data_IF_715697225856
#
_entry.id   IF_715697225856
#
_cell.length_a   1.000
_cell.length_b   1.000
_cell.length_c   1.000
_cell.angle_alpha   90.00
_cell.angle_beta   90.00
_cell.angle_gamma   90.00
#
_symmetry.space_group_name_H-M   'P 1'
#
loop_
_entity.id
_entity.type
_entity.pdbx_description
1 polymer ?
#
# COMPACT_ATOMS: atom_id res chain seq x y z
N UNK A 1 -19.08 17.84 12.42
CA UNK A 1 -17.33 18.38 12.90
C UNK A 1 -16.34 17.95 12.19
N UNK A 2 -15.74 18.40 11.22
CA UNK A 2 -14.62 17.03 10.30
C UNK A 2 -13.29 16.63 11.23
N UNK A 3 -13.48 16.97 12.26
CA UNK A 3 -12.10 15.98 13.18
C UNK A 3 -12.42 16.08 15.06
N UNK A 4 -12.74 14.83 15.34
CA UNK A 4 -12.46 14.52 16.47
C UNK A 4 -11.46 12.95 17.07
N UNK A 5 -10.32 13.72 17.74
CA UNK A 5 -9.21 13.13 18.38
C UNK A 5 -9.55 11.67 18.76
N UNK A 6 -11.03 11.65 19.14
CA UNK A 6 -11.04 10.25 19.98
C UNK A 6 -11.41 9.11 18.43
N UNK A 7 -12.06 9.51 17.66
CA UNK A 7 -12.09 8.42 16.20
C UNK A 7 -10.92 8.15 15.61
N UNK A 8 -9.79 8.60 16.22
CA UNK A 8 -8.42 8.10 15.44
C UNK A 8 -7.32 7.18 17.07
N UNK A 9 -7.75 7.73 18.52
CA UNK A 9 -7.46 7.32 19.27
C UNK A 9 -7.42 5.77 19.33
N UNK A 10 -9.09 5.78 19.78
CA UNK A 10 -9.89 4.51 19.81
C UNK A 10 -8.90 3.64 19.07
N UNK A 11 -8.10 3.42 17.88
CA UNK A 11 -8.30 2.00 17.17
C UNK A 11 -6.94 1.71 17.36
N UNK A 12 -5.91 2.79 18.14
CA UNK A 12 -5.06 2.70 17.99
C UNK A 12 -4.48 1.63 19.45
N UNK A 13 -5.94 1.68 20.10
CA UNK A 13 -5.76 0.37 21.21
C UNK A 13 -6.32 -0.73 21.08
N UNK A 14 -6.77 -1.19 19.73
CA UNK A 14 -7.43 -2.12 19.57
C UNK A 14 -6.91 -2.72 18.40
N UNK A 15 -5.37 -2.27 17.95
CA UNK A 15 -4.63 -2.32 16.57
C UNK A 15 -3.79 -3.24 17.57
N UNK A 16 -3.55 -3.71 18.79
CA UNK A 16 -2.49 -4.19 19.52
C UNK A 16 -1.43 -3.58 19.19
N UNK A 17 -1.35 -2.53 19.71
CA UNK A 17 -0.21 -1.62 20.45
C UNK A 17 1.55 -1.85 19.94
N UNK A 18 1.62 -2.86 18.65
CA UNK A 18 2.85 -2.41 17.66
C UNK A 18 2.74 -1.24 16.88
N UNK A 19 3.70 -0.05 17.00
CA UNK A 19 3.84 1.09 16.18
C UNK A 19 5.12 0.38 15.48
N UNK A 20 5.55 0.53 14.45
CA UNK A 20 6.38 0.10 13.45
C UNK A 20 7.00 0.74 13.11
N UNK A 21 8.38 0.06 12.97
CA UNK A 21 9.36 1.80 13.13
C UNK A 21 9.53 1.42 11.65
N UNK A 22 9.65 2.41 10.40
CA UNK A 22 10.31 2.40 9.59
C UNK A 22 11.25 2.96 9.17
N UNK A 23 12.58 2.83 8.66
CA UNK A 23 13.72 3.95 8.46
C UNK A 23 13.22 4.38 6.70
N UNK A 24 12.60 4.20 5.97
CA UNK A 24 12.55 4.43 4.81
C UNK A 24 11.37 5.15 4.15
N UNK A 25 10.45 5.20 5.56
CA UNK A 25 9.58 6.26 5.44
C UNK A 25 9.51 7.46 5.57
N UNK A 26 8.84 8.26 4.63
CA UNK A 26 8.96 9.46 4.14
C UNK A 26 7.75 10.66 4.35
N UNK A 27 6.75 9.84 3.97
CA UNK A 27 5.21 10.39 4.21
C UNK A 27 3.89 9.14 4.23
N UNK A 28 2.77 10.15 3.83
CA UNK A 28 1.63 9.46 3.86
C UNK A 28 0.52 9.74 3.20
N UNK A 29 0.00 8.94 2.36
CA UNK A 29 -1.73 9.28 1.74
C UNK A 29 -2.58 9.42 2.84
N UNK A 30 -3.17 10.61 3.30
CA UNK A 30 -4.01 10.56 4.30
C UNK A 30 -5.55 10.70 3.50
N UNK A 31 -6.86 9.88 4.32
CA UNK A 31 -7.73 10.89 3.86
C UNK A 31 -8.49 11.90 4.24
N UNK A 32 -9.40 13.05 4.23
CA UNK A 32 -9.39 14.06 4.59
C UNK A 32 -11.43 14.22 4.81
N UNK A 33 -12.35 13.40 4.06
CA UNK A 33 -13.36 13.26 5.20
C UNK A 33 -13.25 13.31 6.53
N UNK A 34 -14.55 13.14 7.29
CA UNK A 34 -14.57 13.06 8.89
C UNK A 34 -14.14 11.98 9.36
N UNK A 35 -13.03 12.66 10.23
CA UNK A 35 -12.51 11.30 11.50
C UNK A 35 -13.81 10.38 11.74
N UNK A 36 -14.61 10.39 11.76
CA UNK A 36 -15.77 9.29 12.31
C UNK A 36 -15.87 8.16 11.49
N UNK A 37 -15.41 8.59 9.97
CA UNK A 37 -15.47 7.71 8.84
C UNK A 37 -13.99 7.57 8.79
N UNK A 38 -13.08 8.07 8.72
CA UNK A 38 -11.65 7.94 8.44
C UNK A 38 -10.35 7.34 9.48
N UNK A 39 -10.93 7.51 10.66
CA UNK A 39 -10.32 7.65 11.84
C UNK A 39 -9.45 6.16 12.41
N UNK A 40 -10.37 4.96 11.41
CA UNK A 40 -9.65 4.07 11.52
C UNK A 40 -8.28 3.53 10.59
N UNK A 41 -8.87 3.74 9.69
CA UNK A 41 -7.34 3.82 8.25
C UNK A 41 -6.56 4.87 8.84
N UNK A 42 -6.47 6.34 9.09
CA UNK A 42 -6.08 7.37 9.69
C UNK A 42 -4.84 6.35 10.74
N UNK A 43 -5.46 5.49 11.64
CA UNK A 43 -4.95 5.30 12.91
C UNK A 43 -4.05 3.62 12.32
N UNK A 44 -4.54 2.86 11.32
CA UNK A 44 -4.18 1.96 10.75
C UNK A 44 -2.54 2.70 9.80
N UNK A 45 -3.05 3.13 9.38
CA UNK A 45 -1.91 4.08 8.20
C UNK A 45 -0.68 4.69 9.02
N UNK A 46 -0.89 5.32 10.46
CA UNK A 46 -0.31 6.10 11.00
C UNK A 46 0.37 5.39 12.18
N UNK A 47 0.10 3.95 12.44
CA UNK A 47 1.03 3.09 12.94
C UNK A 47 2.76 2.83 12.26
N UNK A 48 2.55 2.99 11.07
CA UNK A 48 3.70 3.09 10.71
C UNK A 48 4.32 4.41 11.11
N UNK A 49 5.76 4.06 11.73
CA UNK A 49 6.03 5.59 12.04
C UNK A 49 8.00 5.80 11.75
N UNK A 50 8.34 6.63 11.07
CA UNK A 50 9.36 7.20 10.73
C UNK A 50 10.37 7.19 11.95
N UNK A 51 11.65 6.09 11.47
CA UNK A 51 12.50 6.49 12.51
C UNK A 51 13.48 8.07 12.39
N UNK A 52 13.35 8.52 11.35
CA UNK A 52 14.01 9.67 11.10
C UNK A 52 13.31 10.68 11.88
N UNK A 53 14.45 11.98 12.03
CA UNK A 53 14.16 12.87 12.68
C UNK A 53 13.49 14.10 11.35
N UNK A 54 12.56 14.48 11.68
CA UNK A 54 11.79 15.62 10.74
C UNK A 54 11.32 16.81 11.46
N UNK A 55 11.81 18.04 11.02
CA UNK A 55 11.50 19.56 11.37
C UNK A 55 9.88 20.03 10.52
N UNK A 56 9.81 19.40 9.47
CA UNK A 56 8.97 19.90 8.34
C UNK A 56 8.06 18.86 8.26
N UNK A 57 6.77 19.47 8.29
CA UNK A 57 5.55 18.12 7.31
C UNK A 57 5.16 19.30 6.08
N UNK A 58 5.42 18.56 5.45
CA UNK A 58 4.37 19.30 3.92
C UNK A 58 3.54 18.66 3.89
N UNK A 59 1.94 19.35 3.71
CA UNK A 59 0.76 18.75 3.38
C UNK A 59 -0.07 19.12 2.19
N UNK A 60 0.20 18.42 1.22
CA UNK A 60 -0.36 18.54 -0.14
C UNK A 60 -1.61 18.35 -0.27
N UNK A 61 -2.92 19.01 -0.73
CA UNK A 61 -4.01 19.51 -0.30
C UNK A 61 -4.64 19.69 -1.45
N UNK A 62 -5.75 19.26 -2.45
CA UNK A 62 -6.63 20.31 -2.95
C UNK A 62 -7.72 20.23 -2.60
N UNK A 63 -7.96 21.90 -2.28
CA UNK A 63 -9.18 22.27 -1.75
C UNK A 63 -10.09 22.27 -2.67
N UNK A 64 -11.66 21.95 -2.24
CA UNK A 64 -12.99 21.96 -3.12
C UNK A 64 -13.46 22.89 -3.75
N UNK A 65 -12.42 24.11 -3.13
CA UNK A 65 -12.94 25.55 -3.87
C UNK A 65 -11.27 26.10 -4.28
N UNK A 66 -10.67 26.18 -4.94
CA UNK A 66 -9.81 27.54 -5.27
C UNK A 66 -9.63 28.58 -4.45
N UNK A 67 -10.16 29.30 -4.31
CA UNK A 67 -10.56 29.94 -2.96
C UNK A 67 -10.23 30.08 -1.65
N UNK A 68 -10.56 28.61 -1.43
CA UNK A 68 -10.14 28.19 -0.23
C UNK A 68 -8.37 28.25 0.43
N UNK A 69 -8.72 28.49 1.49
CA UNK A 69 -7.58 29.00 2.47
C UNK A 69 -7.18 27.78 3.28
N UNK A 70 -5.93 27.01 3.58
CA UNK A 70 -6.25 26.29 4.38
C UNK A 70 -7.16 26.13 6.00
N UNK A 71 -6.59 27.27 6.33
CA UNK A 71 -7.76 27.69 7.62
C UNK A 71 -9.38 27.35 7.36
N UNK A 72 -9.67 26.86 6.40
CA UNK A 72 -10.76 26.70 5.77
C UNK A 72 -11.29 25.56 5.15
N UNK A 73 -9.99 24.84 4.32
CA UNK A 73 -10.20 23.47 3.49
C UNK A 73 -10.12 21.83 4.65
N UNK A 74 -11.05 21.62 4.67
CA UNK A 74 -10.66 20.31 5.27
C UNK A 74 -9.55 19.39 5.20
N UNK A 75 -9.92 19.69 3.82
CA UNK A 75 -8.70 18.71 2.91
C UNK A 75 -7.25 18.97 3.59
N UNK A 76 -7.06 20.20 3.86
CA UNK A 76 -5.86 20.69 4.60
C UNK A 76 -6.17 20.06 6.48
N UNK A 77 -7.37 20.73 6.89
CA UNK A 77 -7.29 20.47 8.01
C UNK A 77 -7.58 18.93 8.76
N UNK A 78 -8.32 18.06 8.61
CA UNK A 78 -8.08 16.53 8.47
C UNK A 78 -7.00 16.15 8.50
N UNK A 79 -5.69 16.11 7.70
CA UNK A 79 -4.86 15.16 7.94
C UNK A 79 -4.03 16.29 8.88
N UNK A 80 -3.59 17.70 9.01
CA UNK A 80 -2.69 17.99 9.90
C UNK A 80 -3.48 17.75 11.44
N UNK A 81 -4.75 18.24 11.86
CA UNK A 81 -4.74 17.52 13.35
C UNK A 81 -5.00 16.32 13.20
N UNK A 82 -4.93 15.19 12.24
CA UNK A 82 -4.49 13.81 12.77
C UNK A 82 -2.77 13.53 13.00
N UNK A 83 -2.13 14.64 11.95
CA UNK A 83 -0.38 14.31 12.35
C UNK A 83 -0.56 14.98 13.68
N UNK A 84 -0.90 15.65 14.14
CA UNK A 84 -0.48 16.54 15.73
C UNK A 84 -1.34 15.47 16.42
N UNK A 85 -2.19 15.29 16.75
CA UNK A 85 -2.69 13.95 17.44
C UNK A 85 -1.75 12.93 17.66
N UNK A 86 -1.50 11.93 16.74
CA UNK A 86 -0.73 11.09 16.78
C UNK A 86 0.85 11.32 17.26
N UNK A 87 1.35 12.66 16.60
CA UNK A 87 2.76 12.50 17.26
C UNK A 87 2.83 12.87 18.28
N UNK A 88 1.65 13.91 19.23
CA UNK A 88 1.96 14.04 20.69
C UNK A 88 1.59 12.82 21.21
N UNK A 89 0.40 12.37 20.92
CA UNK A 89 -0.28 11.78 22.19
C UNK A 89 -0.17 9.86 21.62
N UNK A 90 0.67 9.79 20.08
CA UNK A 90 0.73 7.67 20.66
C UNK A 90 2.02 8.26 20.05
N UNK A 91 2.84 8.81 18.80
CA UNK A 91 4.32 8.63 18.63
C UNK A 91 5.39 9.49 20.30
N UNK A 92 4.39 10.09 20.96
CA UNK A 92 5.30 10.89 21.70
C UNK A 92 6.75 11.87 21.03
N UNK A 93 5.95 12.55 20.19
CA UNK A 93 6.76 13.77 19.33
C UNK A 93 6.88 14.84 20.24
N UNK A 94 7.43 15.85 20.08
CA UNK A 94 6.91 17.06 20.45
C UNK A 94 7.04 18.41 19.19
N UNK A 95 5.86 18.79 18.91
CA UNK A 95 5.53 19.23 18.05
C UNK A 95 5.99 20.87 17.70
N UNK A 96 5.87 21.55 19.00
CA UNK A 96 6.31 22.74 18.79
C UNK A 96 7.47 23.23 18.38
N UNK A 97 8.34 22.32 17.24
CA UNK A 97 9.50 22.54 16.66
C UNK A 97 9.48 22.07 15.26
N UNK A 98 7.58 21.45 14.63
CA UNK A 98 7.78 21.04 13.24
C UNK A 98 6.93 21.90 12.74
N UNK A 99 7.42 22.84 11.93
CA UNK A 99 6.97 23.53 11.17
C UNK A 99 5.44 22.53 9.68
N UNK A 100 4.73 22.63 9.98
CA UNK A 100 3.58 22.17 9.09
C UNK A 100 3.27 23.13 8.01
N UNK A 101 3.45 23.23 6.91
CA UNK A 101 3.87 23.73 5.72
C UNK A 101 2.46 23.36 4.66
N UNK A 102 1.46 24.34 4.45
CA UNK A 102 -0.01 23.94 3.53
C UNK A 102 0.60 24.17 2.14
N UNK A 103 0.52 23.21 1.61
CA UNK A 103 0.69 23.37 -0.03
C UNK A 103 -0.63 23.26 -0.91
N UNK A 104 -1.57 24.17 -0.82
CA UNK A 104 -2.71 23.94 -1.92
C UNK A 104 -2.32 24.10 -3.33
N UNK A 105 -2.21 22.91 -3.64
CA UNK A 105 -1.85 22.32 -4.98
C UNK A 105 -2.42 22.65 -6.36
N UNK A 106 -3.76 23.84 -6.24
CA UNK A 106 -4.27 24.78 -7.44
C UNK A 106 -3.76 25.93 -7.59
N UNK A 107 -3.33 26.66 -6.39
CA UNK A 107 -3.09 28.21 -6.22
C UNK A 107 -1.16 28.06 -5.67
N UNK A 108 -0.71 26.99 -5.45
CA UNK A 108 0.62 27.56 -5.09
C UNK A 108 1.31 26.62 -6.30
N UNK A 109 2.42 27.48 -6.36
CA UNK A 109 3.48 26.95 -7.39
C UNK A 109 4.21 25.92 -6.51
N UNK A 110 4.30 25.26 -6.68
CA UNK A 110 4.63 23.71 -5.49
C UNK A 110 6.53 23.80 -5.85
N UNK A 111 7.16 24.38 -5.18
CA UNK A 111 8.61 23.98 -5.63
C UNK A 111 9.27 23.06 -5.23
N UNK A 112 10.15 22.10 -6.60
CA UNK A 112 10.80 21.28 -6.33
C UNK A 112 11.82 21.10 -4.87
N UNK A 113 11.89 20.24 -4.08
CA UNK A 113 12.28 19.81 -2.70
C UNK A 113 13.89 19.49 -2.95
N UNK A 114 14.69 20.06 -2.43
CA UNK A 114 15.93 20.08 -1.68
C UNK A 114 16.14 18.37 -1.81
N UNK A 115 17.60 17.82 -2.04
CA UNK A 115 17.52 16.51 -1.28
C UNK A 115 18.04 17.04 0.12
N UNK A 116 18.62 17.98 1.06
CA UNK A 116 18.30 17.72 2.30
C UNK A 116 16.73 18.53 2.98
N UNK A 117 15.88 18.94 2.52
CA UNK A 117 14.74 19.38 2.87
C UNK A 117 13.95 17.85 2.67
N UNK A 118 14.25 17.26 1.64
CA UNK A 118 13.10 16.00 1.88
C UNK A 118 13.50 14.87 2.61
N UNK A 119 14.84 14.99 3.19
CA UNK A 119 15.42 13.66 4.60
C UNK A 119 14.78 14.40 5.41
N UNK A 120 14.63 15.67 5.98
CA UNK A 120 14.74 16.34 6.91
C UNK A 120 12.98 16.80 7.02
N UNK A 121 12.53 16.29 5.89
CA UNK A 121 10.71 16.51 5.85
C UNK A 121 10.00 15.37 6.40
N UNK A 122 8.61 15.55 6.29
CA UNK A 122 7.37 14.28 6.12
C UNK A 122 6.39 15.05 5.18
N UNK A 123 6.26 14.11 4.38
CA UNK A 123 5.21 14.26 3.35
C UNK A 123 4.14 13.54 3.09
N UNK A 124 2.91 14.99 3.89
CA UNK A 124 1.46 14.36 3.44
C UNK A 124 0.95 14.38 1.95
N UNK A 125 0.34 13.54 1.54
CA UNK A 125 -0.93 13.78 0.22
C UNK A 125 -2.15 14.08 0.76
N UNK A 126 -2.84 14.54 0.77
CA UNK A 126 -4.27 14.33 1.74
C UNK A 126 -5.39 14.37 0.08
N UNK A 127 -6.30 12.95 0.01
CA UNK A 127 -6.98 12.58 -0.94
C UNK A 127 -7.75 11.58 -0.21
N UNK A 128 -9.71 11.56 -0.87
CA UNK A 128 -10.26 10.39 -0.70
C UNK A 128 -10.37 10.20 -2.35
N UNK A 129 -11.15 8.89 -2.29
CA UNK A 129 -11.38 8.18 -3.22
C UNK A 129 -13.20 7.75 -3.63
N UNK A 130 -13.10 7.48 -4.50
CA UNK A 130 -14.90 6.83 -5.30
C UNK A 130 -15.96 7.54 -4.69
N UNK A 131 -15.99 8.47 -4.52
CA UNK A 131 -17.39 9.36 -4.19
C UNK A 131 -19.15 9.09 -5.13
N UNK A 132 -19.96 8.55 -4.35
CA UNK A 132 -21.13 8.13 -4.05
C UNK A 132 -21.14 6.83 -5.54
N UNK A 133 -19.93 5.89 -5.63
CA UNK A 133 -20.35 5.12 -6.31
C UNK A 133 -20.99 4.07 -5.45
N UNK A 134 -21.57 3.02 -6.03
CA UNK A 134 -21.94 1.97 -5.37
C UNK A 134 -20.70 0.86 -5.36
N UNK A 135 -20.82 -0.11 -4.01
CA UNK A 135 -19.50 -0.88 -3.75
C UNK A 135 -18.70 -1.41 -5.15
N UNK A 136 -19.46 -2.23 -5.17
CA UNK A 136 -19.17 -3.13 -6.65
C UNK A 136 -17.93 -2.19 -7.75
N UNK A 137 -18.62 -1.43 -8.59
CA UNK A 137 -18.03 -0.67 -9.13
C UNK A 137 -17.47 0.58 -8.62
N UNK A 138 -17.36 0.74 -7.22
CA UNK A 138 -15.92 1.06 -6.68
C UNK A 138 -15.03 0.66 -6.34
N UNK A 139 -15.64 -0.75 -6.34
CA UNK A 139 -14.51 -1.90 -5.54
C UNK A 139 -13.30 -1.73 -6.89
N UNK A 140 -13.93 -2.29 -8.15
CA UNK A 140 -12.70 -2.33 -9.13
C UNK A 140 -12.25 -0.91 -9.57
N UNK A 141 -12.90 -0.08 -9.58
CA UNK A 141 -11.88 1.54 -9.80
C UNK A 141 -11.62 1.84 -8.75
N UNK A 142 -11.19 1.32 -7.69
CA UNK A 142 -10.34 1.85 -6.41
C UNK A 142 -9.20 0.54 -7.10
N UNK A 143 -9.17 -0.78 -6.62
CA UNK A 143 -8.23 -1.06 -7.73
C UNK A 143 -7.21 -0.87 -8.42
N UNK A 144 -8.26 -0.30 -9.47
CA UNK A 144 -7.25 0.13 -10.78
C UNK A 144 -6.89 1.04 -10.44
N UNK A 145 -7.64 2.18 -9.46
CA UNK A 145 -6.62 3.45 -9.41
C UNK A 145 -5.49 3.45 -8.22
N UNK A 146 -5.50 2.59 -7.18
CA UNK A 146 -4.49 2.43 -6.53
C UNK A 146 -3.29 1.94 -7.22
N UNK A 147 -3.22 0.73 -8.33
CA UNK A 147 -1.99 0.88 -9.07
C UNK A 147 -1.79 1.80 -10.37
N UNK A 148 -2.64 2.33 -10.43
CA UNK A 148 -2.31 3.84 -11.30
C UNK A 148 -1.43 4.38 -10.80
N UNK A 149 -1.99 5.16 -9.23
CA UNK A 149 -1.37 5.80 -8.89
C UNK A 149 0.34 5.77 -8.15
N UNK A 150 0.36 4.12 -7.83
CA UNK A 150 1.09 3.47 -7.41
C UNK A 150 2.60 3.66 -8.72
N UNK A 151 2.29 3.52 -9.75
CA UNK A 151 2.64 3.48 -11.00
C UNK A 151 2.75 4.81 -11.95
N UNK A 152 2.68 5.56 -11.24
CA UNK A 152 2.33 6.65 -11.68
C UNK A 152 2.35 7.49 -13.30
N UNK A 153 0.75 5.97 -13.62
CA UNK A 153 0.51 6.10 -15.03
C UNK A 153 0.49 7.11 -15.92
N UNK A 154 1.23 6.97 -16.77
CA UNK A 154 0.76 8.19 -17.96
C UNK A 154 0.72 7.70 -19.52
N UNK A 155 -0.58 8.20 -20.05
CA UNK A 155 -1.50 9.35 -19.40
C UNK A 155 -2.12 8.29 -18.14
N UNK A 156 -2.96 8.70 -17.62
CA UNK A 156 -3.63 8.03 -16.42
C UNK A 156 -4.71 6.84 -16.59
N UNK A 157 -4.95 5.78 -16.36
CA UNK A 157 -6.09 5.25 -16.97
C UNK A 157 -7.67 5.66 -16.36
N UNK A 158 -8.82 5.78 -16.88
CA UNK A 158 -10.18 5.69 -16.98
C UNK A 158 -10.56 5.83 -15.59
N UNK A 159 -9.94 4.66 -14.71
CA UNK A 159 -10.28 4.75 -13.31
C UNK A 159 -9.57 5.40 -12.41
N UNK A 160 -8.50 6.45 -12.73
CA UNK A 160 -8.12 7.50 -11.56
C UNK A 160 -9.25 8.67 -11.92
N UNK A 161 -10.38 8.56 -12.42
CA UNK A 161 -11.29 9.78 -12.53
C UNK A 161 -11.80 9.54 -11.08
N UNK A 162 -12.01 8.60 -10.27
CA UNK A 162 -12.67 8.29 -8.60
C UNK A 162 -11.96 8.61 -7.74
N UNK A 163 -10.54 9.03 -7.96
CA UNK A 163 -9.47 10.18 -7.38
C UNK A 163 -9.66 11.06 -6.69
N UNK A 164 -10.28 11.61 -6.18
CA UNK A 164 -10.45 12.88 -5.56
C UNK A 164 -9.24 14.02 -6.15
N UNK A 165 -8.93 14.60 -6.69
CA UNK A 165 -8.00 15.68 -7.31
C UNK A 165 -6.82 14.54 -7.62
N UNK A 166 -6.54 13.86 -8.74
CA UNK A 166 -5.72 12.86 -8.95
C UNK A 166 -4.32 14.07 -9.72
N UNK A 167 -4.96 15.16 -9.63
CA UNK A 167 -3.64 16.29 -9.99
C UNK A 167 -2.61 16.22 -8.69
N UNK A 168 -3.19 15.83 -7.22
CA UNK A 168 -2.64 15.60 -6.57
C UNK A 168 -1.26 15.29 -6.24
N UNK A 169 -1.46 13.76 -7.16
CA UNK A 169 -0.64 12.66 -6.92
C UNK A 169 0.34 12.83 -8.30
N UNK A 170 -0.15 13.65 -9.45
CA UNK A 170 1.40 14.34 -10.56
C UNK A 170 2.06 15.19 -9.90
N UNK A 171 1.31 16.13 -8.92
CA UNK A 171 1.92 17.10 -8.08
C UNK A 171 3.06 16.27 -7.44
N UNK A 172 3.34 15.84 -6.58
CA UNK A 172 3.79 14.87 -5.69
C UNK A 172 4.87 14.68 -6.63
N UNK A 173 5.19 14.16 -7.41
CA UNK A 173 5.98 13.52 -7.75
C UNK A 173 7.02 14.57 -8.15
N UNK A 174 6.50 15.83 -9.12
CA UNK A 174 7.30 17.17 -9.20
C UNK A 174 8.07 17.85 -8.36
N UNK A 175 7.04 17.31 -7.32
CA UNK A 175 7.59 17.72 -5.60
C UNK A 175 8.63 17.63 -5.14
N UNK A 176 8.92 16.37 -5.56
CA UNK A 176 9.72 15.57 -4.65
C UNK A 176 11.66 15.68 -5.67
N UNK A 177 12.74 15.86 -4.66
CA UNK A 177 13.93 15.38 -5.58
C UNK A 177 14.02 14.92 -6.47
N UNK A 178 14.68 15.04 -8.10
CA UNK A 178 14.44 14.64 -9.09
C UNK A 178 15.33 13.03 -8.64
N UNK A 179 16.65 12.67 -7.73
CA UNK A 179 16.90 11.99 -7.19
C UNK A 179 16.55 11.21 -6.51
N UNK A 180 15.36 11.47 -5.52
CA UNK A 180 14.28 10.59 -4.83
C UNK A 180 13.51 9.68 -5.55
N UNK A 181 13.90 8.33 -5.46
CA UNK A 181 12.63 7.44 -6.28
C UNK A 181 11.76 6.86 -4.94
N UNK A 182 10.91 7.65 -4.89
CA UNK A 182 9.72 7.45 -3.67
C UNK A 182 8.74 6.18 -4.77
N UNK A 183 8.55 5.32 -3.46
CA UNK A 183 7.68 4.47 -3.89
C UNK A 183 6.69 4.36 -3.01
N UNK A 184 5.69 4.55 -3.61
CA UNK A 184 3.89 4.61 -2.43
C UNK A 184 4.07 2.88 -2.71
N UNK A 185 3.19 2.67 -1.00
CA UNK A 185 3.14 1.37 -1.08
C UNK A 185 1.70 1.55 -0.29
N UNK A 186 0.84 0.89 -1.14
CA UNK A 186 -0.90 0.98 -0.34
C UNK A 186 -0.71 -0.20 0.52
N UNK A 187 -1.60 0.48 2.01
CA UNK A 187 -1.28 -0.34 2.78
C UNK A 187 -2.61 -0.11 3.49
N UNK A 188 -3.46 0.82 3.09
CA UNK A 188 -5.17 0.68 3.92
C UNK A 188 -6.04 1.01 2.86
N UNK A 189 -7.53 0.42 3.04
CA UNK A 189 -8.58 0.67 2.07
C UNK A 189 -9.49 0.26 2.93
N UNK A 190 -10.99 1.15 3.29
CA UNK A 190 -11.89 1.35 3.80
C UNK A 190 -12.94 2.29 3.04
N UNK A 191 -14.29 2.52 3.72
CA UNK A 191 -15.27 3.13 2.91
C UNK A 191 -16.48 3.80 4.11
N UNK A 192 -16.75 4.52 4.14
CA UNK A 192 -17.86 4.95 4.49
C UNK A 192 -18.86 4.31 4.93
N UNK A 193 -20.29 4.30 5.53
CA UNK A 193 -21.58 3.19 5.34
C UNK A 193 -22.52 3.59 4.38
N UNK A 194 -23.12 2.56 4.12
CA UNK A 194 -24.18 3.21 2.86
C UNK A 194 -23.92 2.54 1.50
N UNK A 195 -24.79 2.36 0.74
CA UNK A 195 -24.99 1.62 -0.34
C UNK A 195 -24.34 2.88 -1.32
N UNK A 196 -23.45 4.06 -1.12
CA UNK A 196 -23.35 4.77 -2.22
C UNK A 196 -22.11 5.80 -0.73
N UNK A 197 -21.30 4.85 -0.29
CA UNK A 197 -19.84 5.07 0.86
C UNK A 197 -19.64 5.81 0.23
N UNK A 198 -17.88 6.39 0.48
CA UNK A 198 -17.09 7.12 0.19
C UNK A 198 -15.65 6.29 0.06
N UNK A 199 -14.87 5.84 -1.01
CA UNK A 199 -13.81 5.20 -0.31
C UNK A 199 -12.65 5.84 0.34
N UNK A 200 -11.82 5.29 0.62
CA UNK A 200 -10.61 5.84 1.32
C UNK A 200 -9.55 5.06 1.31
N UNK A 201 -8.47 4.94 0.32
CA UNK A 201 -7.58 4.50 0.41
C UNK A 201 -6.33 5.10 0.71
N UNK A 202 -5.30 4.21 1.31
CA UNK A 202 -4.02 4.81 2.20
C UNK A 202 -2.63 4.15 2.43
N UNK A 203 -1.94 5.13 1.84
CA UNK A 203 -0.69 4.39 1.27
C UNK A 203 1.09 5.15 2.10
N UNK A 204 1.84 4.79 2.20
CA UNK A 204 2.72 4.64 2.74
C UNK A 204 3.69 5.13 1.47
N UNK A 205 4.72 6.96 1.84
CA UNK A 205 5.66 7.19 0.56
C UNK A 205 6.79 6.37 1.32
N UNK A 206 7.14 5.60 0.10
CA UNK A 206 8.68 4.82 1.17
C UNK A 206 10.23 5.04 0.02
N UNK A 207 11.19 5.17 0.56
CA UNK A 207 12.09 5.31 -0.32
C UNK A 207 12.31 3.80 -0.89
N UNK A 208 12.27 3.83 -3.17
CA UNK A 208 12.67 2.46 -3.40
C UNK A 208 13.46 1.52 -2.84
N UNK A 209 13.38 0.41 -2.45
CA UNK A 209 13.98 -1.27 -2.09
C UNK A 209 15.13 -1.27 -3.35
N UNK A 210 16.58 -1.14 -2.90
CA UNK A 210 17.37 -1.53 -3.89
C UNK A 210 18.06 -2.86 -2.98
N UNK A 211 18.06 -4.26 -3.32
CA UNK A 211 18.32 -5.18 -2.74
C UNK A 211 20.02 -5.12 -2.98
N UNK A 212 20.70 -5.66 -1.93
CA UNK A 212 22.21 -5.54 -1.89
C UNK A 212 22.85 -4.68 -2.32
N UNK A 213 22.27 -3.65 -2.56
CA UNK A 213 22.86 -2.22 -2.73
C UNK A 213 22.93 -1.84 -1.48
N UNK A 214 24.53 -1.29 -0.81
CA UNK A 214 25.06 -0.73 0.11
C UNK A 214 23.95 0.78 0.51
N UNK A 215 22.84 0.95 0.02
CA UNK A 215 21.81 1.97 -0.20
C UNK A 215 22.14 2.55 1.31
N UNK A 216 22.58 3.89 1.63
CA UNK A 216 22.35 5.29 2.72
C UNK A 216 20.71 5.02 3.36
N UNK A 217 20.73 4.17 4.13
CA UNK A 217 19.22 4.13 4.75
C UNK A 217 18.65 3.10 5.58
N UNK A 218 19.56 2.22 6.02
CA UNK A 218 19.28 1.02 6.95
C UNK A 218 19.40 1.33 7.98
N UNK A 219 19.18 2.11 8.83
CA UNK A 219 19.10 1.97 10.29
C UNK A 219 19.38 0.57 11.07
N UNK A 220 20.68 0.44 11.45
CA UNK A 220 20.96 -0.53 12.67
C UNK A 220 21.77 -2.06 12.15
N UNK A 221 21.41 -2.61 11.25
CA UNK A 221 22.29 -3.32 10.91
C UNK A 221 22.46 -4.22 9.49
N UNK A 222 24.04 -3.86 9.32
CA UNK A 222 24.91 -3.51 7.76
C UNK A 222 24.83 -5.09 7.32
N UNK A 223 23.73 -5.35 7.54
CA UNK A 223 23.54 -6.75 6.47
C UNK A 223 22.83 -6.77 5.65
N UNK A 224 22.86 -6.44 3.96
CA UNK A 224 22.12 -6.49 3.10
C UNK A 224 20.99 -7.83 3.44
N UNK A 225 20.05 -7.62 4.05
CA UNK A 225 19.15 -8.62 3.87
C UNK A 225 18.71 -9.22 2.67
N UNK A 226 19.18 -10.00 2.23
CA UNK A 226 18.18 -11.08 1.07
C UNK A 226 16.91 -11.41 0.98
N UNK A 227 16.23 -11.17 0.18
CA UNK A 227 14.55 -11.25 0.42
C UNK A 227 14.94 -13.20 0.37
N UNK A 228 13.49 -13.80 1.59
CA UNK A 228 13.13 -15.20 1.03
C UNK A 228 12.23 -15.64 0.04
N UNK A 229 11.45 -14.28 -0.55
CA UNK A 229 10.93 -14.64 -1.81
C UNK A 229 10.82 -13.28 -2.59
N UNK A 230 10.57 -13.25 -3.82
CA UNK A 230 10.34 -12.75 -4.90
C UNK A 230 8.97 -12.93 -5.76
N UNK A 231 8.17 -11.91 -5.34
CA UNK A 231 7.00 -11.73 -7.16
C UNK A 231 7.12 -10.47 -7.56
N UNK A 232 6.56 -11.34 -9.15
CA UNK A 232 6.56 -9.73 -10.04
C UNK A 232 5.24 -10.25 -10.92
N UNK A 233 4.46 -9.29 -10.63
CA UNK A 233 3.38 -8.53 -11.13
C UNK A 233 3.30 -8.04 -12.20
N UNK A 234 2.68 -8.06 -13.73
CA UNK A 234 3.11 -7.13 -15.06
C UNK A 234 1.37 -6.52 -14.89
N UNK A 235 1.54 -5.47 -15.57
CA UNK A 235 -0.20 -4.90 -15.76
C UNK A 235 0.44 -4.09 -17.52
N UNK A 236 -1.09 -4.38 -18.11
CA UNK A 236 -0.85 -3.29 -19.03
C UNK A 236 -1.30 -1.91 -19.13
N UNK A 237 -1.47 -0.99 -20.40
CA UNK A 237 -1.58 0.45 -19.89
C UNK A 237 -2.81 0.86 -19.13
N UNK A 238 -4.31 -0.15 -18.91
CA UNK A 238 -4.84 0.11 -17.97
C UNK A 238 -4.99 -0.30 -16.87
N UNK A 239 -3.68 -1.32 -16.46
CA UNK A 239 -3.51 -1.22 -15.21
C UNK A 239 -4.07 -2.70 -14.38
N UNK A 240 -4.73 -3.07 -15.77
CA UNK A 240 -5.03 -4.74 -15.52
C UNK A 240 -4.03 -5.40 -15.59
N UNK A 241 -4.21 -6.39 -14.62
CA UNK A 241 -3.02 -7.42 -13.98
C UNK A 241 -3.28 -8.23 -15.49
N UNK A 242 -1.69 -8.78 -15.90
CA UNK A 242 -1.89 -9.43 -16.85
C UNK A 242 -0.73 -10.97 -16.15
N UNK A 243 -0.19 -10.82 -15.42
CA UNK A 243 0.84 -11.98 -14.92
C UNK A 243 1.30 -11.80 -13.48
N UNK A 244 1.25 -12.66 -12.79
CA UNK A 244 1.82 -12.61 -11.37
C UNK A 244 2.93 -13.93 -11.42
N UNK A 245 4.15 -14.17 -10.89
CA UNK A 245 5.25 -15.25 -10.85
C UNK A 245 5.78 -15.05 -9.55
N UNK A 246 6.12 -15.99 -8.95
CA UNK A 246 6.32 -15.99 -7.54
C UNK A 246 7.99 -16.93 -7.81
N UNK A 247 8.92 -16.50 -6.92
CA UNK A 247 10.13 -17.34 -6.67
C UNK A 247 10.41 -17.29 -5.31
N UNK A 248 10.65 -18.26 -4.53
CA UNK A 248 11.04 -18.53 -2.76
C UNK A 248 12.43 -18.68 -3.11
N UNK A 249 13.45 -18.22 -2.10
CA UNK A 249 14.58 -18.42 -1.89
C UNK A 249 15.26 -18.76 -0.48
N UNK A 250 14.31 -19.27 0.45
CA UNK A 250 14.63 -19.88 1.65
C UNK A 250 15.08 -20.99 1.02
N UNK A 251 16.30 -21.49 1.98
CA UNK A 251 17.30 -22.47 2.13
C UNK A 251 16.68 -23.27 2.79
N UNK A 252 15.76 -23.92 3.75
CA UNK A 252 14.79 -24.91 5.00
C UNK A 252 14.16 -24.65 5.46
N UNK A 253 13.72 -25.75 4.91
CA UNK A 253 12.49 -26.54 6.07
C UNK A 253 10.93 -26.37 5.32
N UNK A 254 10.68 -27.41 4.52
CA UNK A 254 9.33 -28.39 4.86
C UNK A 254 8.22 -28.16 3.74
N UNK A 255 7.75 -28.68 2.78
CA UNK A 255 6.55 -29.39 2.33
C UNK A 255 5.22 -28.55 1.47
N UNK A 256 5.77 -28.66 0.48
CA UNK A 256 4.72 -27.98 -0.76
C UNK A 256 5.03 -27.97 -1.97
N UNK A 257 4.37 -29.46 -2.49
CA UNK A 257 4.59 -29.83 -4.13
C UNK A 257 4.98 -28.72 -4.94
N UNK A 258 6.14 -28.61 -5.53
CA UNK A 258 6.03 -27.68 -6.43
C UNK A 258 7.66 -27.16 -6.80
N UNK A 259 8.98 -28.03 -7.20
CA UNK A 259 9.90 -28.04 -7.84
C UNK A 259 11.47 -27.63 -7.22
N UNK A 260 12.06 -28.32 -6.80
CA UNK A 260 13.28 -28.04 -5.71
C UNK A 260 14.10 -27.08 -6.26
N UNK A 261 13.72 -26.16 -5.50
CA UNK A 261 15.57 -24.79 -5.49
C UNK A 261 15.76 -25.49 -4.11
N UNK A 262 17.44 -26.11 -4.83
CA UNK A 262 18.36 -26.29 -4.21
C UNK A 262 18.59 -24.80 -3.40
N UNK A 263 18.66 -24.62 -2.08
CA UNK A 263 19.48 -22.92 -1.52
C UNK A 263 19.52 -21.89 -2.30
N UNK A 264 19.07 -21.54 -2.93
CA UNK A 264 18.95 -20.46 -4.39
C UNK A 264 18.91 -19.50 -3.38
N UNK A 265 20.05 -18.34 -3.41
CA UNK A 265 19.48 -17.11 -2.77
C UNK A 265 19.23 -16.51 -4.02
N UNK A 266 18.71 -15.22 -3.81
CA UNK A 266 18.29 -13.79 -5.03
C UNK A 266 19.21 -13.69 -5.35
N UNK A 267 19.42 -13.47 -6.62
CA UNK A 267 20.12 -12.77 -7.16
C UNK A 267 19.91 -11.80 -8.42
N UNK A 268 20.46 -10.89 -9.16
CA UNK A 268 20.10 -10.14 -9.61
C UNK A 268 19.65 -10.43 -11.23
N UNK A 269 20.22 -11.76 -11.78
CA UNK A 269 20.14 -12.33 -12.61
C UNK A 269 18.25 -12.96 -12.71
N UNK A 270 18.07 -14.01 -11.35
CA UNK A 270 17.24 -14.52 -10.80
C UNK A 270 16.06 -13.54 -11.05
N UNK A 271 16.36 -12.36 -10.67
CA UNK A 271 15.31 -11.17 -10.86
C UNK A 271 14.79 -10.94 -11.87
N UNK A 272 15.99 -10.41 -13.48
CA UNK A 272 15.88 -10.18 -14.81
C UNK A 272 14.65 -11.22 -15.16
N UNK A 273 15.29 -12.41 -14.77
CA UNK A 273 14.99 -13.85 -15.66
C UNK A 273 13.66 -13.73 -15.09
N UNK A 274 13.26 -13.53 -14.13
CA UNK A 274 11.67 -13.65 -13.43
C UNK A 274 10.67 -12.22 -14.22
N UNK A 275 11.42 -11.54 -14.34
CA UNK A 275 10.69 -9.71 -14.97
C UNK A 275 10.60 -10.70 -16.49
N UNK A 276 11.71 -10.88 -17.23
CA UNK A 276 11.70 -11.14 -18.25
C UNK A 276 10.11 -12.09 -18.62
N UNK A 277 10.62 -13.72 -17.79
CA UNK A 277 9.33 -14.07 -17.91
C UNK A 277 7.85 -14.23 -17.80
N UNK A 278 7.61 -13.25 -17.01
CA UNK A 278 6.30 -12.78 -16.15
C UNK A 278 6.24 -11.54 -17.39
N UNK A 279 6.66 -10.72 -17.83
CA UNK A 279 6.43 -9.39 -18.86
C UNK A 279 6.32 -10.79 -20.43
N UNK A 280 6.86 -11.69 -20.73
CA UNK A 280 6.34 -12.52 -21.73
C UNK A 280 4.95 -13.21 -21.67
N UNK A 281 4.92 -14.13 -20.43
CA UNK A 281 3.59 -14.68 -20.50
C UNK A 281 2.49 -14.12 -20.25
N UNK A 282 2.58 -12.46 -19.56
CA UNK A 282 1.08 -11.35 -19.22
C UNK A 282 1.28 -10.91 -21.10
N UNK A 283 2.60 -10.76 -22.14
CA UNK A 283 1.72 -10.44 -24.09
C UNK A 283 0.79 -11.53 -24.20
N UNK A 284 0.81 -13.02 -24.00
CA UNK A 284 1.02 -14.09 -24.45
C UNK A 284 -0.16 -15.55 -23.75
N UNK A 285 -0.39 -15.68 -22.48
CA UNK A 285 -0.90 -16.95 -22.14
C UNK A 285 -1.25 -16.61 -20.67
N UNK A 286 -1.63 -15.48 -20.34
CA UNK A 286 -2.12 -14.56 -18.74
C UNK A 286 -3.07 -15.95 -18.11
N UNK A 287 -2.81 -16.34 -17.01
CA UNK A 287 -3.31 -16.97 -15.93
C UNK A 287 -4.91 -16.11 -15.58
N UNK A 288 -3.80 -14.86 -15.39
CA UNK A 288 -4.72 -14.28 -14.50
C UNK A 288 -5.96 -13.35 -15.75
N UNK A 289 -6.17 -13.67 -17.23
CA UNK A 289 -6.99 -13.48 -17.28
C UNK A 289 -8.00 -14.16 -18.51
N UNK A 290 -7.26 -15.48 -17.79
CA UNK A 290 -8.68 -16.97 -18.20
C UNK A 290 -7.79 -17.75 -19.33
N UNK A 291 -6.37 -17.94 -19.76
CA UNK A 291 -5.63 -18.01 -20.80
C UNK A 291 -5.07 -17.57 -21.95
N UNK A 292 -5.09 -18.00 -23.12
CA UNK A 292 -4.42 -17.23 -24.35
C UNK A 292 -5.36 -16.14 -24.48
N UNK A 293 -4.56 -14.85 -24.49
CA UNK A 293 -5.61 -13.55 -24.97
C UNK A 293 -5.93 -13.90 -26.40
N UNK A 294 -6.89 -14.05 -26.66
CA UNK A 294 -7.44 -13.58 -27.91
C UNK A 294 -6.58 -12.81 -29.00
N UNK A 295 -6.46 -11.18 -28.17
CA UNK A 295 -4.99 -10.52 -28.69
C UNK A 295 -3.89 -11.07 -28.35
N UNK A 296 -2.97 -12.06 -29.47
CA UNK A 296 -1.81 -12.31 -29.69
C UNK A 296 -1.21 -10.45 -29.32
N UNK A 297 -0.23 -10.27 -28.29
CA UNK A 297 0.80 -9.39 -27.78
C UNK A 297 0.16 -8.07 -27.59
N UNK A 298 -0.45 -8.43 -26.33
CA UNK A 298 -0.93 -7.37 -25.43
C UNK A 298 0.18 -6.68 -24.52
N UNK A 299 0.51 -5.08 -24.85
CA UNK A 299 1.90 -4.26 -24.40
C UNK A 299 1.45 -4.21 -23.18
N UNK A 300 2.25 -4.82 -22.27
CA UNK A 300 2.84 -4.51 -21.23
C UNK A 300 3.90 -3.51 -21.04
N UNK A 301 3.20 -2.55 -19.79
CA UNK A 301 3.61 -1.13 -19.62
C UNK A 301 4.62 -1.28 -18.05
N UNK A 302 3.95 -1.46 -17.69
CA UNK A 302 4.04 -1.59 -16.03
C UNK A 302 4.68 -3.28 -15.19
N UNK A 303 5.31 -2.88 -14.05
CA UNK A 303 5.83 -4.23 -13.26
C UNK A 303 6.23 -3.83 -12.28
N UNK A 304 5.55 -4.51 -11.23
CA UNK A 304 5.54 -4.31 -9.43
C UNK A 304 6.57 -5.41 -9.13
N UNK A 305 7.62 -5.12 -8.20
CA UNK A 305 8.63 -6.54 -7.91
C UNK A 305 8.01 -6.14 -6.41
N UNK A 306 8.01 -7.33 -6.03
CA UNK A 306 7.78 -7.55 -4.44
C UNK A 306 8.47 -8.71 -4.20
N UNK A 307 9.63 -8.06 -2.79
CA UNK A 307 10.37 -8.58 -2.27
C UNK A 307 9.94 -8.94 -0.78
N UNK A 308 10.07 -10.15 -0.55
CA UNK A 308 9.67 -10.64 0.89
C UNK A 308 10.42 -10.91 1.90
N UNK A 309 9.82 -10.73 2.89
CA UNK A 309 10.76 -11.23 4.33
C UNK A 309 10.17 -11.17 5.16
N UNK A 310 10.87 -12.77 5.65
CA UNK A 310 9.89 -13.44 6.43
C UNK A 310 9.42 -12.76 7.35
N UNK A 311 8.59 -12.63 8.25
CA UNK A 311 8.59 -11.64 9.90
C UNK A 311 8.05 -13.03 10.81
N UNK A 312 9.35 -12.81 11.91
CA UNK A 312 9.69 -14.01 12.69
C UNK A 312 9.07 -13.56 14.10
N UNK A 313 8.96 -12.06 14.03
CA UNK A 313 8.53 -11.29 15.32
C UNK A 313 7.07 -11.30 15.92
N UNK A 314 6.53 -11.36 13.99
CA UNK A 314 4.99 -11.05 14.37
C UNK A 314 4.32 -12.34 14.21
N UNK A 315 3.53 -12.65 15.80
CA UNK A 315 2.64 -14.38 15.46
C UNK A 315 1.78 -14.19 14.83
N UNK A 316 0.80 -15.22 13.72
CA UNK A 316 0.11 -14.92 13.09
C UNK A 316 -1.18 -14.02 13.21
N UNK A 317 -1.60 -14.58 14.49
CA UNK A 317 -2.92 -14.07 14.60
C UNK A 317 -3.12 -12.31 15.08
N UNK A 318 -1.78 -11.60 14.81
CA UNK A 318 -1.31 -10.16 14.89
C UNK A 318 -0.59 -9.97 13.58
N UNK A 319 -1.64 -10.58 12.41
CA UNK A 319 -1.33 -10.45 11.16
C UNK A 319 -2.01 -8.85 10.70
N UNK A 320 -1.60 -7.84 10.03
CA UNK A 320 -1.80 -6.73 9.41
C UNK A 320 -2.36 -6.43 8.52
N UNK A 321 -3.71 -5.73 7.95
CA UNK A 321 -4.02 -6.23 6.29
C UNK A 321 -3.40 -5.38 5.42
N UNK A 322 -3.22 -5.86 4.69
CA UNK A 322 -1.99 -4.34 3.35
C UNK A 322 -0.64 -4.48 3.90
N UNK A 323 0.01 -5.29 4.80
CA UNK A 323 1.56 -4.99 5.49
C UNK A 323 2.34 -6.60 5.18
N UNK A 324 1.30 -7.30 5.95
CA UNK A 324 1.35 -8.97 5.96
C UNK A 324 1.24 -9.86 4.47
N UNK A 325 2.11 -10.31 3.88
CA UNK A 325 1.79 -11.38 3.07
C UNK A 325 1.96 -12.83 3.93
N UNK A 326 0.53 -13.91 3.87
CA UNK A 326 0.38 -15.04 4.41
C UNK A 326 0.96 -16.12 3.64
N UNK A 327 1.82 -17.05 3.77
CA UNK A 327 1.88 -18.50 3.59
C UNK A 327 1.36 -19.38 4.70
N UNK A 328 0.17 -19.86 4.12
CA UNK A 328 -0.10 -21.28 4.90
C UNK A 328 -0.24 -22.48 3.74
N UNK A 329 -1.32 -22.94 3.51
CA UNK A 329 -1.35 -24.57 2.23
C UNK A 329 -1.12 -23.26 0.73
N UNK A 330 -1.24 -22.32 0.45
CA UNK A 330 -0.59 -21.53 -0.57
C UNK A 330 -0.03 -19.86 0.17
N UNK A 331 0.35 -18.92 -0.99
CA UNK A 331 0.86 -17.58 -0.48
C UNK A 331 -0.19 -16.70 -0.91
N UNK A 332 -0.68 -15.36 -0.03
CA UNK A 332 -1.00 -14.20 -0.48
C UNK A 332 -0.15 -12.99 -0.37
N UNK A 333 0.00 -12.12 -1.06
CA UNK A 333 0.74 -10.98 -1.36
C UNK A 333 -0.22 -9.53 -0.56
N UNK A 334 0.90 -8.84 0.24
CA UNK A 334 0.15 -7.74 1.34
C UNK A 334 -1.37 -7.05 0.53
N UNK A 335 -1.24 -6.79 -0.66
CA UNK A 335 -2.14 -6.39 -1.66
C UNK A 335 -3.14 -7.11 -2.00
N UNK A 336 -3.36 -8.41 -2.31
CA UNK A 336 -4.51 -9.29 -2.73
C UNK A 336 -5.44 -8.94 -1.13
N UNK A 337 -5.09 -8.69 0.15
CA UNK A 337 -5.81 -8.40 1.06
C UNK A 337 -6.49 -7.10 1.31
N UNK A 338 -6.14 -6.10 0.34
CA UNK A 338 -6.41 -4.67 0.32
C UNK A 338 -7.33 -4.80 -0.82
N UNK A 339 -7.32 -5.62 -1.69
CA UNK A 339 -7.92 -5.81 -2.90
C UNK A 339 -9.20 -6.93 -2.94
N UNK A 340 -9.30 -8.07 -1.87
CA UNK A 340 -10.36 -8.97 -1.93
C UNK A 340 -10.98 -8.83 -0.76
N UNK A 341 -10.79 -8.29 0.51
CA UNK A 341 -11.16 -8.48 1.48
C UNK A 341 -11.48 -6.98 2.27
N UNK A 342 -12.95 -7.00 3.08
CA UNK A 342 -13.03 -6.03 3.94
C UNK A 342 -11.94 -6.10 5.03
N UNK A 343 -11.95 -4.88 5.92
CA UNK A 343 -11.18 -4.74 7.47
C UNK A 343 -11.66 -5.43 8.24
N UNK A 344 -12.67 -6.44 8.64
CA UNK A 344 -12.75 -7.24 8.93
C UNK A 344 -12.20 -8.87 8.54
N UNK A 345 -11.39 -8.79 7.37
CA UNK A 345 -10.52 -9.71 6.75
C UNK A 345 -11.66 -10.96 5.92
N UNK A 346 -13.37 -10.41 6.22
CA UNK A 346 -14.29 -11.36 4.84
C UNK A 346 -13.93 -10.90 3.60
N UNK A 347 -14.13 -12.01 2.94
CA UNK A 347 -13.80 -12.16 1.45
C UNK A 347 -15.03 -11.13 1.08
N UNK A 348 -15.10 -10.36 0.01
CA UNK A 348 -15.90 -9.56 -0.85
C UNK A 348 -16.25 -10.56 -1.72
N UNK A 349 -17.66 -10.29 -2.01
CA UNK A 349 -18.36 -10.93 -2.77
C UNK A 349 -19.47 -10.15 -3.72
N UNK A 350 -19.50 -10.52 -5.13
CA UNK A 350 -20.42 -10.10 -5.46
C UNK A 350 -21.64 -9.22 -5.47
N UNK A 351 -22.22 -10.15 -4.51
CA UNK A 351 -24.07 -9.39 -3.81
C UNK A 351 -23.27 -8.73 -3.01
N UNK A 352 -22.15 -8.55 -2.50
CA UNK A 352 -22.28 -7.41 -1.08
C UNK A 352 -22.47 -6.16 -1.57
N UNK A 353 -23.33 -5.53 -1.04
CA UNK A 353 -23.71 -4.01 -1.08
C UNK A 353 -23.18 -2.89 -0.37
N UNK A 354 -22.50 -3.22 0.95
CA UNK A 354 -22.23 -2.27 1.21
C UNK A 354 -21.02 -2.57 2.30
N UNK A 355 -19.98 -1.62 2.61
CA UNK A 355 -19.08 -1.90 3.34
C UNK A 355 -19.09 -2.27 4.84
N UNK A 356 -18.84 -3.23 5.42
CA UNK A 356 -19.24 -3.66 7.11
C UNK A 356 -18.42 -2.92 7.95
N UNK A 357 -19.00 -1.90 8.88
CA UNK A 357 -18.59 -1.46 9.93
C UNK A 357 -18.45 -2.19 11.24
N UNK A 358 -17.54 -3.20 10.50
CA UNK A 358 -16.79 -4.18 11.77
C UNK A 358 -15.40 -4.34 11.79
N UNK A 359 -14.80 -4.05 12.68
CA UNK A 359 -12.81 -4.14 11.68
C UNK A 359 -12.35 -5.27 12.69
N UNK A 360 -12.76 -5.91 13.33
CA UNK A 360 -12.37 -7.49 14.06
C UNK A 360 -11.66 -7.94 13.02
N UNK A 361 -10.43 -8.09 12.20
CA UNK A 361 -9.86 -8.95 11.44
C UNK A 361 -9.72 -10.18 11.90
N UNK A 362 -10.67 -11.52 10.77
CA UNK A 362 -10.70 -12.59 11.31
C UNK A 362 -9.91 -13.53 9.68
N UNK A 363 -9.35 -14.31 9.96
CA UNK A 363 -7.96 -15.44 9.32
C UNK A 363 -9.03 -16.57 8.18
N UNK A 364 -10.36 -16.96 9.01
CA UNK A 364 -10.70 -18.04 8.56
C UNK A 364 -11.02 -17.96 6.40
N UNK A 365 -11.76 -16.84 6.23
CA UNK A 365 -12.10 -16.65 5.24
C UNK A 365 -10.92 -16.97 3.96
N UNK A 366 -9.59 -16.20 4.87
CA UNK A 366 -8.02 -15.85 3.94
C UNK A 366 -7.90 -17.45 4.14
N UNK A 367 -7.84 -18.00 4.74
CA UNK A 367 -7.75 -19.87 4.94
C UNK A 367 -8.01 -20.30 4.44
N UNK A 368 -9.47 -20.44 4.19
CA UNK A 368 -10.19 -21.46 3.35
C UNK A 368 -9.88 -20.95 2.08
N UNK A 369 -9.54 -19.62 1.68
CA UNK A 369 -9.49 -18.99 -0.12
C UNK A 369 -7.93 -19.78 -0.28
N UNK A 370 -6.74 -19.95 0.71
CA UNK A 370 -5.93 -20.13 0.62
C UNK A 370 -5.79 -22.03 0.04
N UNK A 371 -6.78 -22.66 0.95
CA UNK A 371 -6.67 -23.80 0.89
C UNK A 371 -7.71 -24.06 -1.04
N UNK A 372 -8.28 -23.28 -1.21
CA UNK A 372 -8.83 -23.12 -2.53
C UNK A 372 -7.68 -23.07 -3.24
N UNK A 373 -7.02 -21.71 -3.34
CA UNK A 373 -5.96 -21.48 -4.17
C UNK A 373 -4.54 -22.34 -4.13
N UNK A 374 -4.69 -23.75 -3.26
CA UNK A 374 -3.71 -25.00 -2.65
C UNK A 374 -4.37 -25.87 -3.70
N UNK A 375 -5.37 -25.92 -4.19
CA UNK A 375 -6.10 -27.32 -4.68
C UNK A 375 -5.92 -28.48 -3.51
N UNK A 376 -6.53 -28.04 -2.15
CA UNK A 376 -6.63 -28.58 -0.78
C UNK A 376 -7.63 -28.78 -0.28
N UNK A 377 -7.82 -29.63 0.73
CA UNK A 377 -9.72 -29.29 1.45
C UNK A 377 -9.39 -28.40 2.07
N UNK A 378 -10.46 -27.63 2.28
CA UNK A 378 -10.79 -26.44 3.24
C UNK A 378 -10.68 -27.21 4.86
N UNK A 379 -9.96 -26.34 5.40
CA UNK A 379 -9.83 -26.49 6.78
C UNK A 379 -8.42 -27.26 7.21
N UNK A 380 -7.73 -27.21 5.69
CA UNK A 380 -6.18 -27.56 5.68
C UNK A 380 -4.91 -26.35 6.60
N UNK A 381 -5.30 -25.47 5.91
CA UNK A 381 -4.23 -24.33 6.53
C UNK A 381 -4.58 -24.01 7.59
N UNK A 382 -5.91 -24.10 8.31
CA UNK A 382 -6.40 -23.66 9.71
C UNK A 382 -5.61 -24.97 10.92
N UNK A 383 -5.04 -25.78 10.58
CA UNK A 383 -4.50 -26.64 11.03
C UNK A 383 -2.46 -26.70 10.68
N UNK A 384 -2.62 -26.09 9.65
CA UNK A 384 -0.75 -25.97 9.08
C UNK A 384 -0.26 -24.91 10.04
N UNK A 385 0.98 -24.76 9.80
CA UNK A 385 2.37 -23.58 9.73
C UNK A 385 1.54 -22.46 9.09
N UNK A 386 1.59 -21.34 9.76
CA UNK A 386 1.24 -19.95 9.21
C UNK A 386 2.78 -19.23 9.42
N UNK A 387 2.97 -18.34 8.32
CA UNK A 387 4.28 -17.80 8.41
C UNK A 387 3.49 -15.97 7.46
N UNK A 388 4.45 -15.01 8.25
CA UNK A 388 3.89 -13.94 8.01
C UNK A 388 5.51 -13.13 6.99
N UNK A 389 4.66 -12.84 6.19
CA UNK A 389 6.13 -11.92 5.45
C UNK A 389 5.82 -10.28 4.86
N UNK A 390 6.66 -9.45 5.46
CA UNK A 390 6.73 -8.36 5.08
C UNK A 390 7.16 -7.66 3.77
N UNK A 391 6.89 -6.78 3.02
CA UNK A 391 7.27 -6.74 1.86
C UNK A 391 8.14 -5.05 1.43
N UNK A 392 9.02 -4.93 0.24
CA UNK A 392 9.65 -4.38 0.27
C UNK A 392 9.25 -3.95 -1.79
N UNK A 393 9.28 -2.99 -1.59
CA UNK A 393 8.52 -2.81 -3.25
C UNK A 393 9.09 -2.15 -4.50
N UNK A 394 9.39 -2.28 -5.67
CA UNK A 394 9.81 -1.49 -6.21
C UNK A 394 9.16 -1.69 -7.62
N UNK A 395 8.90 -0.52 -8.26
CA UNK A 395 8.11 -0.58 -9.68
C UNK A 395 8.81 0.09 -10.96
N UNK A 396 8.52 -0.69 -11.71
CA UNK A 396 9.25 -0.42 -12.94
C UNK A 396 8.52 -0.25 -14.50
N UNK A 397 8.58 0.50 -15.91
CA UNK A 397 7.71 1.33 -16.72
C UNK A 397 8.85 -0.08 -17.59
N UNK A 398 8.37 -0.38 -18.56
CA UNK A 398 8.48 -1.21 -19.80
C UNK A 398 8.56 -0.73 -21.11
#
# INVERSE_FOLDING_TARGET
MWFDERDILKHFTTFSSSIIELPDLNGYVLPHAGTEYTGQIIAHTMRFKPTKRFSKVYILFYPAKSSESHKTAHEYEVPYKSCLTIFEKVWKINTRNIEFVPYNVVTTTIPRLTRNEYRDSLIIVSADFSHFLDLQTAYEAENCAANAIIHNASPPPKCTDVVDHHDTFMRLYSFLPSTALPVLQWVGRTRSPGAKGVGYLSFLLRQEHIVGGGGIGNGGDGSSKLPHGMFVTCYDANMTARECLGKWFDTGGGGGSGGGSNGKKWTKKEEDELISDVVHKGRSISRLTGGPTTASNVPIKYCTITYLYRDVHTAPDKFIRGWHGLLASAFYLPEVFLEHTFDNGQWIKPEDKEWPQDYAFRLDDTLASLDRKAGVRVGTSSRGEKKLYTSALRYLRI
#
